data_IF_991596601533
#
_entry.id   IF_991596601533
#
_cell.length_a   1.000
_cell.length_b   1.000
_cell.length_c   1.000
_cell.angle_alpha   90.00
_cell.angle_beta   90.00
_cell.angle_gamma   90.00
#
_symmetry.space_group_name_H-M   'P 1'
#
loop_
_entity.id
_entity.type
_entity.pdbx_description
1 polymer ?
#
# COMPACT_ATOMS: atom_id res chain seq x y z
N UNK A 1 3.88 -1.87 -23.89
CA UNK A 1 3.51 -3.12 -22.42
C UNK A 1 3.04 -4.00 -22.87
N UNK A 2 3.32 -4.96 -22.30
CA UNK A 2 3.19 -6.75 -22.65
C UNK A 2 1.65 -7.19 -21.88
N UNK A 3 0.82 -7.66 -22.51
CA UNK A 3 -0.12 -7.87 -21.44
C UNK A 3 -0.17 -8.89 -20.66
N UNK A 4 0.65 -10.03 -20.78
CA UNK A 4 1.06 -10.71 -19.40
C UNK A 4 1.90 -9.51 -18.33
N UNK A 5 2.03 -8.53 -18.41
CA UNK A 5 2.71 -7.96 -17.27
C UNK A 5 1.45 -6.75 -16.67
N UNK A 6 0.08 -6.54 -17.37
CA UNK A 6 -0.74 -6.21 -16.55
C UNK A 6 -1.68 -6.91 -15.79
N UNK A 7 -1.73 -8.55 -16.51
CA UNK A 7 -2.43 -9.43 -15.64
C UNK A 7 -1.71 -9.78 -14.36
N UNK A 8 -0.65 -10.16 -14.63
CA UNK A 8 0.45 -10.35 -13.37
C UNK A 8 0.67 -9.13 -12.17
N UNK A 9 0.45 -7.50 -12.69
CA UNK A 9 0.24 -6.54 -11.88
C UNK A 9 -0.94 -6.87 -11.13
N UNK A 10 -2.24 -7.23 -11.48
CA UNK A 10 -3.64 -7.23 -11.19
C UNK A 10 -3.83 -8.66 -10.37
N UNK A 11 -2.97 -9.20 -11.11
CA UNK A 11 -2.85 -10.71 -9.77
C UNK A 11 -2.33 -10.46 -8.43
N UNK A 12 -0.94 -9.98 -8.55
CA UNK A 12 -0.02 -9.52 -7.56
C UNK A 12 -1.29 -8.52 -6.57
N UNK A 13 -1.96 -7.63 -7.00
CA UNK A 13 -2.21 -6.56 -5.79
C UNK A 13 -3.77 -7.21 -5.31
N UNK A 14 -4.40 -8.64 -6.04
CA UNK A 14 -5.38 -9.14 -5.62
C UNK A 14 -4.96 -10.38 -4.74
N UNK A 15 -4.22 -10.74 -4.48
CA UNK A 15 -3.86 -12.23 -3.76
C UNK A 15 -2.40 -11.90 -3.05
N UNK A 16 -1.45 -11.21 -3.27
CA UNK A 16 0.04 -10.89 -2.92
C UNK A 16 -0.40 -9.95 -1.61
N UNK A 17 0.54 -10.34 -0.63
CA UNK A 17 1.23 -8.90 0.49
C UNK A 17 2.04 -8.60 -0.43
N UNK A 18 2.18 -6.89 -0.15
CA UNK A 18 2.55 -5.77 -0.49
C UNK A 18 3.74 -5.86 0.43
N UNK A 19 3.51 -6.03 1.47
CA UNK A 19 4.09 -5.87 2.80
C UNK A 19 3.41 -6.31 4.19
N UNK A 20 4.32 -7.28 4.97
CA UNK A 20 3.67 -7.86 6.11
C UNK A 20 4.13 -7.03 7.04
N UNK A 21 3.10 -7.30 8.05
CA UNK A 21 3.19 -6.61 9.53
C UNK A 21 4.59 -6.73 9.75
N UNK A 22 5.10 -8.12 9.67
CA UNK A 22 6.47 -7.90 10.22
C UNK A 22 7.51 -7.28 9.36
N UNK A 23 7.42 -7.29 8.44
CA UNK A 23 8.59 -6.09 7.98
C UNK A 23 8.33 -4.75 8.31
N UNK A 24 7.15 -4.53 8.72
CA UNK A 24 7.39 -3.16 9.93
C UNK A 24 8.24 -3.22 10.61
N UNK A 25 8.25 -4.52 11.54
CA UNK A 25 8.91 -4.30 13.04
C UNK A 25 10.13 -4.53 12.37
N UNK A 26 10.88 -5.29 11.04
CA UNK A 26 12.13 -5.00 11.09
C UNK A 26 13.21 -3.92 10.74
N UNK A 27 12.01 -2.71 10.31
CA UNK A 27 12.53 -1.59 10.11
C UNK A 27 12.58 -0.83 11.21
N UNK A 28 12.29 -1.10 12.79
CA UNK A 28 13.22 -0.69 14.13
C UNK A 28 14.36 -1.06 13.97
N UNK A 29 14.95 -1.57 13.38
CA UNK A 29 17.05 -2.12 13.07
C UNK A 29 17.43 -0.96 12.37
N UNK A 30 16.82 -0.11 11.93
CA UNK A 30 16.98 1.14 11.23
C UNK A 30 17.67 2.56 12.11
N UNK A 31 18.34 2.74 11.84
CA UNK A 31 18.89 4.42 13.07
C UNK A 31 17.60 5.21 12.77
N UNK A 32 16.98 5.61 11.45
CA UNK A 32 15.85 6.51 11.73
C UNK A 32 14.67 6.65 11.73
N UNK A 33 13.98 4.88 12.29
CA UNK A 33 12.80 4.70 12.86
C UNK A 33 13.02 4.90 14.29
N UNK A 34 11.70 5.43 14.66
CA UNK A 34 11.43 5.91 16.20
C UNK A 34 11.08 4.90 17.04
N UNK A 35 9.70 4.62 16.47
CA UNK A 35 8.96 3.42 16.89
C UNK A 35 8.10 3.16 15.33
N UNK A 36 7.44 1.82 16.25
CA UNK A 36 6.33 0.54 15.39
C UNK A 36 5.46 -0.02 16.33
N UNK A 37 4.47 0.62 16.35
CA UNK A 37 3.24 0.12 17.35
C UNK A 37 1.94 -0.37 16.88
N UNK A 38 1.65 -1.54 17.20
CA UNK A 38 0.52 -2.57 16.76
C UNK A 38 -0.57 -2.54 17.72
N UNK A 39 -1.83 -2.38 16.81
CA UNK A 39 -3.50 -2.18 17.55
C UNK A 39 -4.32 -3.24 16.81
N UNK A 40 -5.57 -3.18 17.19
CA UNK A 40 -6.60 -4.16 16.34
C UNK A 40 -7.74 -3.26 16.45
N UNK A 41 -8.12 -2.82 15.20
CA UNK A 41 -9.41 -1.85 15.21
C UNK A 41 -10.32 -2.65 14.04
N UNK A 42 -11.71 -3.18 14.14
CA UNK A 42 -12.71 -3.81 13.58
C UNK A 42 -12.40 -5.00 12.48
N UNK A 43 -11.36 -5.73 13.23
CA UNK A 43 -10.85 -6.93 12.60
C UNK A 43 -10.00 -6.72 11.62
N UNK A 44 -9.06 -5.24 11.18
CA UNK A 44 -7.91 -4.48 11.15
C UNK A 44 -7.08 -4.89 11.69
N UNK A 45 -5.69 -5.24 11.34
CA UNK A 45 -4.38 -4.96 12.21
C UNK A 45 -3.68 -3.34 11.74
N UNK A 46 -3.39 -2.48 12.84
CA UNK A 46 -2.88 -1.56 11.95
C UNK A 46 -1.66 -1.32 13.03
N UNK A 47 -0.89 -0.68 12.16
CA UNK A 47 0.66 -0.69 12.28
C UNK A 47 0.98 0.77 12.15
N UNK A 48 1.08 1.78 13.22
CA UNK A 48 1.68 3.02 13.14
C UNK A 48 3.42 3.01 13.19
N UNK A 49 3.55 3.54 12.46
CA UNK A 49 5.54 3.77 12.54
C UNK A 49 5.40 5.38 12.01
N UNK A 50 6.38 5.44 13.07
CA UNK A 50 7.26 6.80 13.21
C UNK A 50 8.97 7.04 13.13
N UNK A 51 9.22 7.87 11.86
CA UNK A 51 11.11 8.23 11.65
C UNK A 51 11.06 9.24 11.32
N UNK A 52 12.20 9.47 11.32
CA UNK A 52 13.08 10.52 11.16
C UNK A 52 13.44 10.43 8.65
N UNK A 53 12.33 11.58 8.51
CA UNK A 53 12.59 11.65 6.89
C UNK A 53 14.46 12.55 6.70
N UNK A 54 14.56 12.55 5.77
CA UNK A 54 15.73 12.86 5.08
C UNK A 54 16.05 14.57 5.41
N UNK A 55 15.21 15.19 5.54
CA UNK A 55 15.18 16.57 6.40
C UNK A 55 15.33 17.07 7.42
N UNK A 56 15.22 15.69 8.27
CA UNK A 56 15.25 15.82 9.88
C UNK A 56 13.66 15.84 10.57
N UNK A 57 12.91 16.01 9.49
CA UNK A 57 11.25 16.16 10.14
C UNK A 57 10.64 14.74 10.57
N UNK A 58 9.96 14.61 11.44
CA UNK A 58 9.13 13.26 11.68
C UNK A 58 7.88 12.96 10.93
N UNK A 59 8.12 12.03 10.38
CA UNK A 59 6.94 11.40 9.74
C UNK A 59 6.50 10.44 10.48
N UNK A 60 4.79 10.05 10.31
CA UNK A 60 4.34 9.36 10.81
C UNK A 60 3.66 8.19 9.63
N UNK A 61 3.56 7.36 9.63
CA UNK A 61 2.55 6.44 8.80
C UNK A 61 1.51 5.45 9.56
N UNK A 62 0.21 4.99 9.38
CA UNK A 62 -0.14 4.23 9.81
C UNK A 62 -0.90 3.26 7.94
N UNK A 63 -0.38 1.84 8.62
CA UNK A 63 -0.61 0.80 8.04
C UNK A 63 -1.30 0.22 8.08
N UNK A 64 -2.64 -0.14 7.63
CA UNK A 64 -3.97 -0.78 7.38
C UNK A 64 -3.67 -2.26 7.21
N UNK A 65 -4.07 -3.50 7.59
CA UNK A 65 -3.81 -4.72 7.35
C UNK A 65 -5.07 -5.39 7.04
N UNK A 66 -5.60 -5.98 6.49
CA UNK A 66 -6.86 -7.21 6.41
C UNK A 66 -5.58 -8.31 5.85
N UNK A 67 -6.58 -9.77 6.97
CA UNK A 67 -5.52 -10.60 6.48
C UNK A 67 -4.23 -11.00 5.97
N UNK A 68 -2.98 -10.64 6.71
CA UNK A 68 -1.98 -9.61 6.06
C UNK A 68 -1.52 -9.28 5.09
N UNK A 69 -2.40 -8.48 4.17
CA UNK A 69 -2.52 -7.63 3.54
C UNK A 69 -2.61 -6.36 3.73
N UNK A 70 -1.70 -5.97 3.16
CA UNK A 70 -2.01 -3.99 3.00
C UNK A 70 -2.90 -3.64 2.51
N UNK A 71 -4.18 -2.81 2.78
CA UNK A 71 -4.92 -2.76 2.03
C UNK A 71 -4.84 -1.22 2.39
N UNK A 72 -4.56 -0.56 3.26
CA UNK A 72 -4.26 1.17 3.04
C UNK A 72 -2.83 1.47 3.89
N UNK A 73 -2.46 2.64 3.29
CA UNK A 73 -1.49 3.31 3.96
C UNK A 73 -1.87 4.84 3.53
N UNK A 74 -1.34 5.51 5.27
CA UNK A 74 -1.51 6.67 5.12
C UNK A 74 -0.25 7.52 5.48
N UNK A 75 0.12 9.00 5.34
CA UNK A 75 1.23 9.24 5.87
C UNK A 75 0.20 10.24 6.75
N UNK A 76 0.87 10.83 8.04
CA UNK A 76 0.23 11.94 9.09
C UNK A 76 1.15 12.80 9.38
N UNK A 77 0.46 14.42 9.07
CA UNK A 77 1.50 15.16 9.27
C UNK A 77 1.12 15.62 10.67
N UNK A 78 2.24 16.46 11.30
CA UNK A 78 1.75 17.15 12.72
C UNK A 78 0.28 18.05 12.76
N UNK A 79 -0.36 18.07 11.60
CA UNK A 79 -2.21 18.31 11.98
C UNK A 79 -3.06 17.62 12.23
N UNK A 80 -2.63 16.05 12.06
CA UNK A 80 -3.13 14.83 11.63
C UNK A 80 -4.24 14.60 10.48
N UNK A 81 -3.57 15.48 9.38
CA UNK A 81 -4.15 15.54 8.23
C UNK A 81 -3.51 13.89 7.72
N UNK A 82 -4.28 13.60 7.19
CA UNK A 82 -3.91 12.37 6.20
C UNK A 82 -3.96 12.29 4.69
N UNK A 83 -2.68 12.11 4.33
CA UNK A 83 -2.86 11.69 2.97
C UNK A 83 -2.33 10.56 2.59
N UNK A 84 -3.63 9.65 1.38
CA UNK A 84 -3.64 8.07 1.30
C UNK A 84 -2.42 8.26 0.52
N UNK A 85 -1.32 7.59 0.92
CA UNK A 85 -0.23 6.94 -0.40
C UNK A 85 -0.70 5.83 -0.96
N UNK A 86 -1.28 5.05 -0.29
CA UNK A 86 -2.05 3.74 -1.20
C UNK A 86 -3.15 3.23 -0.61
N UNK A 87 -4.09 2.52 -1.62
CA UNK A 87 -5.32 1.98 -1.35
C UNK A 87 -5.25 0.95 -2.40
N UNK A 88 -5.96 -0.17 -1.52
CA UNK A 88 -5.23 -1.03 -2.39
C UNK A 88 -6.75 -1.82 -3.27
N UNK A 89 -7.77 -1.02 -2.94
CA UNK A 89 -9.02 -1.16 -4.07
C UNK A 89 -9.12 -0.10 -4.96
N UNK A 90 -8.35 0.99 -4.94
CA UNK A 90 -8.37 1.43 -5.85
C UNK A 90 -7.03 1.53 -7.00
N UNK A 91 -5.86 1.03 -6.27
CA UNK A 91 -5.12 0.15 -7.54
C UNK A 91 -5.22 -0.76 -8.28
N UNK A 92 -6.32 -2.14 -8.00
CA UNK A 92 -7.22 -2.92 -8.62
C UNK A 92 -7.50 -2.10 -9.88
N UNK A 93 -8.78 -1.33 -8.93
CA UNK A 93 -9.77 -0.45 -10.12
C UNK A 93 -8.82 -0.04 -11.30
N UNK A 94 -7.93 0.76 -10.87
CA UNK A 94 -7.01 1.66 -11.89
C UNK A 94 -6.43 0.10 -12.95
N UNK A 95 -5.92 -0.79 -12.51
CA UNK A 95 -5.36 -2.32 -13.29
C UNK A 95 -6.56 -2.67 -14.51
N UNK A 96 -7.71 -2.80 -13.53
CA UNK A 96 -8.85 -3.72 -14.46
C UNK A 96 -9.61 -2.66 -15.62
N UNK A 97 -9.47 -1.33 -15.32
CA UNK A 97 -10.14 -0.17 -15.86
C UNK A 97 -8.77 -0.41 -17.37
N UNK A 98 -7.54 -0.35 -16.63
CA UNK A 98 -6.35 -0.77 -18.22
C UNK A 98 -6.29 -1.79 -18.82
N UNK A 99 -6.70 -2.79 -18.27
CA UNK A 99 -7.01 -4.15 -19.23
C UNK A 99 -8.62 -4.07 -19.86
N UNK A 100 -9.13 -3.18 -19.57
CA UNK A 100 -10.60 -3.17 -20.27
C UNK A 100 -10.01 -2.27 -21.33
N UNK A 101 -9.78 -0.99 -21.31
CA UNK A 101 -9.05 -0.37 -22.19
C UNK A 101 -8.24 -1.06 -23.62
N UNK A 102 -7.67 -2.00 -23.13
CA UNK A 102 -6.44 -2.84 -23.69
C UNK A 102 -7.64 -3.58 -24.30
N UNK A 103 -8.42 -4.42 -23.88
CA UNK A 103 -9.37 -5.53 -24.51
C UNK A 103 -9.97 -5.07 -25.80
N UNK A 104 -11.07 -3.84 -25.32
CA UNK A 104 -11.52 -3.21 -26.41
C UNK A 104 -10.88 -2.77 -27.60
N UNK A 105 -9.54 -2.35 -27.56
CA UNK A 105 -8.87 -1.35 -28.34
C UNK A 105 -8.24 -2.62 -29.68
N UNK A 106 -8.36 -3.75 -28.91
CA UNK A 106 -8.13 -5.06 -29.45
C UNK A 106 -9.13 -5.68 -30.64
N UNK A 107 -10.55 -5.08 -29.74
CA UNK A 107 -11.73 -5.68 -30.70
C UNK A 107 -12.54 -4.57 -31.74
N UNK A 108 -11.91 -3.44 -31.54
CA UNK A 108 -12.02 -2.63 -32.43
C UNK A 108 -11.18 -2.31 -34.15
N UNK A 109 -10.19 -2.70 -33.70
CA UNK A 109 -8.89 -3.35 -34.58
C UNK A 109 -8.99 -4.18 -35.80
N UNK A 110 -9.84 -5.88 -35.19
CA UNK A 110 -10.26 -6.88 -35.36
C UNK A 110 -11.40 -6.77 -37.12
#
# INVERSE_FOLDING_TARGET
MNYSSLLNKLYTEMYEPKLLPQDLLDNLSHKNYISVDFYKRDDLLIGNTKCYLANGVIGEYEYIFKDNKLIRLEAHNEKMNAEILYDRQEEISKLKNQLNTQLNNYSTVS
#
